data_IF_677220083666
#
_entry.id   IF_677220083666
#
_cell.length_a   1.000
_cell.length_b   1.000
_cell.length_c   1.000
_cell.angle_alpha   90.00
_cell.angle_beta   90.00
_cell.angle_gamma   90.00
#
_symmetry.space_group_name_H-M   'P 1'
#
loop_
_entity.id
_entity.type
_entity.pdbx_description
1 polymer ?
#
# COMPACT_ATOMS: atom_id res chain seq x y z
N UNK A 1 -9.59 -10.27 -9.61
CA UNK A 1 -8.27 -10.52 -8.71
C UNK A 1 -8.46 -9.25 -8.04
N UNK A 2 -8.33 -9.16 -6.89
CA UNK A 2 -7.65 -7.70 -5.91
C UNK A 2 -6.64 -7.38 -6.62
N UNK A 3 -6.46 -5.92 -6.53
CA UNK A 3 -5.23 -5.11 -7.20
C UNK A 3 -4.14 -5.19 -6.00
N UNK A 4 -3.07 -5.50 -6.56
CA UNK A 4 -1.50 -5.36 -5.30
C UNK A 4 -2.08 -4.06 -4.88
N UNK A 5 -2.26 -4.10 -3.71
CA UNK A 5 -2.02 -2.81 -2.86
C UNK A 5 -1.14 -1.44 -2.78
N UNK A 6 -0.29 -1.76 -4.15
CA UNK A 6 0.82 -1.28 -4.75
C UNK A 6 -0.31 -0.54 -6.16
N UNK A 7 -0.58 -1.06 -6.69
CA UNK A 7 -1.28 -0.77 -7.47
C UNK A 7 -2.42 -0.08 -7.28
N UNK A 8 -3.34 -0.55 -6.43
CA UNK A 8 -4.19 0.82 -6.03
C UNK A 8 -3.34 1.97 -5.53
N UNK A 9 -2.69 2.08 -5.13
CA UNK A 9 -2.19 3.61 -4.69
C UNK A 9 -1.73 4.80 -5.91
N UNK A 10 -1.08 3.76 -6.54
CA UNK A 10 -0.55 4.01 -8.01
C UNK A 10 -1.95 4.71 -8.94
N UNK A 11 -2.61 3.52 -8.94
CA UNK A 11 -4.12 4.47 -9.63
C UNK A 11 -4.44 5.24 -9.25
N UNK A 12 -5.15 5.44 -7.98
CA UNK A 12 -5.00 6.82 -6.86
C UNK A 12 -4.47 8.10 -7.42
N UNK A 13 -3.05 7.84 -7.25
CA UNK A 13 -2.14 8.61 -7.17
C UNK A 13 -2.76 9.42 -8.92
N UNK A 14 -2.73 8.67 -10.12
CA UNK A 14 -2.49 8.92 -11.52
C UNK A 14 -4.51 9.66 -11.35
N UNK A 15 -5.16 8.89 -10.77
CA UNK A 15 -6.60 9.51 -11.07
C UNK A 15 -6.66 10.92 -10.27
N UNK A 16 -5.81 11.21 -9.46
CA UNK A 16 -6.11 12.71 -8.16
C UNK A 16 -4.99 13.44 -8.95
N UNK A 17 -4.38 13.07 -9.67
CA UNK A 17 -3.15 13.91 -10.22
C UNK A 17 -1.85 14.13 -8.90
N UNK A 18 -1.99 13.11 -8.13
CA UNK A 18 -1.30 13.13 -6.83
C UNK A 18 0.67 12.76 -7.02
N UNK A 19 1.62 13.41 -6.56
CA UNK A 19 3.06 13.13 -6.82
C UNK A 19 3.46 12.37 -5.43
N UNK A 20 4.43 11.55 -5.22
CA UNK A 20 4.92 10.99 -4.15
C UNK A 20 5.04 11.65 -3.02
N UNK A 21 5.49 12.75 -2.86
CA UNK A 21 5.26 13.96 -1.78
C UNK A 21 3.89 14.20 -1.34
N UNK A 22 2.95 13.98 -1.97
CA UNK A 22 1.41 13.98 -1.36
C UNK A 22 1.11 13.27 -0.43
N UNK A 23 1.54 11.85 -0.43
CA UNK A 23 1.41 10.62 -0.07
C UNK A 23 2.51 10.78 1.57
N UNK A 24 3.00 11.79 2.07
CA UNK A 24 3.54 11.95 3.27
C UNK A 24 2.76 11.97 4.47
N UNK A 25 1.64 12.17 4.84
CA UNK A 25 0.86 12.27 6.03
C UNK A 25 0.44 10.80 6.28
N UNK A 26 0.15 9.84 4.92
CA UNK A 26 -0.12 8.81 5.22
C UNK A 26 0.81 7.75 5.82
N UNK A 27 2.11 8.15 4.76
CA UNK A 27 3.62 7.15 4.89
C UNK A 27 4.54 7.29 5.59
N UNK A 28 4.80 8.62 5.46
CA UNK A 28 6.28 9.26 6.11
C UNK A 28 6.62 10.02 5.17
N UNK A 29 7.76 10.55 5.70
CA UNK A 29 8.88 11.12 4.67
C UNK A 29 9.15 10.39 2.79
N UNK A 30 9.02 11.23 2.20
CA UNK A 30 9.23 10.93 0.43
C UNK A 30 10.25 9.73 0.14
N UNK A 31 11.20 9.45 0.98
CA UNK A 31 11.88 8.15 0.34
C UNK A 31 11.47 6.60 1.34
N UNK A 32 10.53 7.15 2.44
CA UNK A 32 9.75 5.75 2.45
C UNK A 32 8.41 5.95 1.81
N UNK A 33 7.96 6.63 0.74
CA UNK A 33 6.68 6.69 0.42
C UNK A 33 7.68 5.76 -0.59
N UNK A 34 8.89 5.79 -1.77
CA UNK A 34 9.22 5.09 -2.96
C UNK A 34 9.80 4.02 -2.28
N UNK A 35 10.05 3.68 -1.02
CA UNK A 35 10.06 1.97 -0.96
C UNK A 35 9.00 1.26 -0.85
N UNK A 36 7.77 2.00 -0.62
CA UNK A 36 6.20 1.79 -0.29
C UNK A 36 5.99 1.66 -1.95
N UNK A 37 6.55 2.26 -3.27
CA UNK A 37 5.91 2.67 -4.31
C UNK A 37 6.38 1.23 -4.81
N UNK A 38 7.82 0.97 -4.63
CA UNK A 38 8.91 0.23 -5.09
C UNK A 38 8.30 -1.10 -4.98
N UNK A 39 7.65 -1.79 -3.10
CA UNK A 39 7.51 -2.74 -2.75
C UNK A 39 8.63 -3.26 -2.06
N UNK A 40 9.53 -2.27 -1.91
CA UNK A 40 10.46 -2.77 -0.78
C UNK A 40 10.25 -2.47 0.82
N UNK A 41 9.36 -1.65 1.21
CA UNK A 41 8.29 -1.88 2.03
C UNK A 41 7.19 -2.31 2.16
N UNK A 42 6.85 -2.94 2.89
CA UNK A 42 5.11 -3.83 3.05
C UNK A 42 4.56 -2.53 3.97
N UNK A 43 2.95 -2.07 3.56
CA UNK A 43 2.18 -1.47 4.46
C UNK A 43 2.27 -1.64 5.66
N UNK A 44 2.04 -0.68 6.64
CA UNK A 44 1.79 -1.15 8.04
C UNK A 44 0.07 -0.65 7.98
N UNK A 45 -0.52 -1.32 9.45
CA UNK A 45 -1.83 -1.20 9.73
C UNK A 45 -2.31 0.86 9.26
N UNK A 46 -1.30 1.19 10.57
CA UNK A 46 -1.78 2.60 10.65
C UNK A 46 -1.46 3.34 9.11
N UNK A 47 -0.30 2.60 8.22
CA UNK A 47 -0.30 3.22 7.09
C UNK A 47 -1.82 2.87 6.13
N UNK A 48 -2.22 1.88 5.75
CA UNK A 48 -3.64 1.76 5.46
C UNK A 48 -4.47 2.45 5.83
N UNK A 49 -4.84 2.68 7.18
CA UNK A 49 -5.96 3.56 7.76
C UNK A 49 -5.89 4.92 7.23
N UNK A 50 -4.48 5.41 7.29
CA UNK A 50 -4.16 6.45 6.55
C UNK A 50 -5.15 6.81 5.28
N UNK A 51 -4.41 6.07 4.52
CA UNK A 51 -4.37 5.62 2.89
C UNK A 51 -5.53 5.91 2.69
N UNK A 52 -6.56 5.40 3.45
CA UNK A 52 -8.01 4.95 3.44
C UNK A 52 -8.85 6.33 3.68
N UNK A 53 -8.05 6.86 4.97
CA UNK A 53 -9.11 8.04 5.12
C UNK A 53 -8.71 9.69 4.49
N UNK A 54 -7.46 9.41 4.13
CA UNK A 54 -6.95 11.02 3.85
C UNK A 54 -7.14 10.82 2.01
N UNK A 55 -7.06 9.49 1.46
CA UNK A 55 -6.99 9.38 -0.16
C UNK A 55 -8.11 8.76 -0.69
N UNK A 56 -9.04 8.15 0.63
CA UNK A 56 -10.62 7.42 -0.62
C UNK A 56 -9.97 6.12 -0.98
N UNK A 57 -8.49 5.41 -0.88
CA UNK A 57 -8.46 4.16 -1.20
C UNK A 57 -9.03 3.04 -0.45
N UNK A 58 -9.80 2.30 -0.88
CA UNK A 58 -10.80 1.42 -0.58
C UNK A 58 -9.77 0.31 0.53
N UNK A 59 -10.20 -0.09 1.58
CA UNK A 59 -9.18 -0.67 2.86
C UNK A 59 -9.07 -2.09 2.11
N UNK A 60 -10.04 -2.54 1.42
CA UNK A 60 -9.91 -4.27 0.79
C UNK A 60 -8.95 -4.00 -0.17
N UNK A 61 -8.62 -3.16 -0.87
CA UNK A 61 -7.52 -2.95 -2.26
C UNK A 61 -6.12 -2.40 -1.51
N UNK A 62 -5.80 -2.32 0.01
CA UNK A 62 -4.94 -2.26 0.82
C UNK A 62 -4.27 -3.44 1.51
N UNK A 63 -4.97 -4.62 1.15
CA UNK A 63 -5.10 -5.38 2.11
C UNK A 63 -4.65 -6.61 1.17
N UNK A 64 -3.78 -7.41 1.03
CA UNK A 64 -3.85 -8.46 0.23
C UNK A 64 -3.93 -9.55 1.39
N UNK A 65 -4.58 -10.14 1.19
CA UNK A 65 -4.79 -11.87 1.79
C UNK A 65 -3.25 -12.41 1.70
N UNK A 66 -2.84 -12.63 2.97
CA UNK A 66 -1.86 -13.68 3.25
C UNK A 66 -2.14 -15.02 2.29
N UNK A 67 -1.29 -14.88 1.32
CA UNK A 67 -1.50 -16.55 0.64
C UNK A 67 -0.18 -16.98 1.88
N UNK A 68 -0.71 -17.62 3.11
CA UNK A 68 0.51 -18.50 3.54
C UNK A 68 0.79 -19.38 2.51
N UNK A 69 1.76 -19.56 2.22
CA UNK A 69 2.41 -20.55 1.53
C UNK A 69 2.74 -21.42 2.71
N UNK A 70 1.65 -22.71 2.62
CA UNK A 70 1.73 -23.60 3.71
C UNK A 70 3.51 -24.31 3.50
N UNK A 71 4.14 -23.99 4.28
CA UNK A 71 5.26 -24.41 4.86
C UNK A 71 4.99 -26.19 5.07
N UNK A 72 4.30 -26.49 4.01
CA UNK A 72 5.23 -27.94 3.82
C UNK A 72 6.72 -27.82 3.67
N UNK A 73 7.23 -28.29 4.42
CA UNK A 73 7.35 -29.63 5.43
C UNK A 73 8.07 -30.05 6.41
N UNK A 74 7.15 -30.69 7.31
CA UNK A 74 7.89 -30.70 8.56
C UNK A 74 8.93 -32.19 8.44
N UNK A 75 9.91 -32.37 9.18
CA UNK A 75 11.16 -32.87 9.45
C UNK A 75 12.50 -33.37 8.44
#
# INVERSE_FOLDING_TARGET
>A
DLPNPIDAIKFRMEQSGLSASDLSPAIGRTNRVYEVLNGTRSLTLPMIWKLHSLFGIPAESLIKPVSRIRSMVRG
#
